data_IF_251583399665
#
_entry.id   IF_251583399665
#
_cell.length_a   1.000
_cell.length_b   1.000
_cell.length_c   1.000
_cell.angle_alpha   90.00
_cell.angle_beta   90.00
_cell.angle_gamma   90.00
#
_symmetry.space_group_name_H-M   'P 1'
#
loop_
_entity.id
_entity.type
_entity.pdbx_description
1 polymer ?
#
# COMPACT_ATOMS: atom_id res chain seq x y z
N UNK A 1 -15.26 -30.65 -4.99
CA UNK A 1 -15.09 -31.54 -6.15
C UNK A 1 -15.93 -31.08 -7.00
N UNK A 2 -16.10 -29.91 -7.41
CA UNK A 2 -17.46 -29.91 -8.68
C UNK A 2 -16.09 -29.82 -10.60
N UNK A 3 -16.63 -31.04 -11.00
CA UNK A 3 -15.92 -31.32 -12.03
C UNK A 3 -17.59 -31.37 -13.12
N UNK A 4 -18.11 -30.25 -13.06
CA UNK A 4 -19.17 -30.36 -14.33
C UNK A 4 -18.40 -29.51 -15.61
N UNK A 5 -18.16 -30.55 -16.67
CA UNK A 5 -17.45 -29.47 -17.62
C UNK A 5 -18.38 -29.38 -18.72
N UNK A 6 -19.51 -28.59 -18.22
CA UNK A 6 -21.06 -28.09 -18.80
C UNK A 6 -21.54 -26.85 -18.35
N UNK A 7 -20.53 -25.64 -18.15
CA UNK A 7 -21.30 -25.04 -17.66
C UNK A 7 -22.16 -23.97 -17.92
N UNK A 8 -22.98 -24.03 -19.15
CA UNK A 8 -24.03 -23.78 -19.83
C UNK A 8 -24.99 -24.53 -19.73
N UNK A 9 -24.89 -25.93 -19.45
CA UNK A 9 -26.15 -26.68 -19.08
C UNK A 9 -26.60 -26.52 -17.79
N UNK A 10 -25.38 -26.15 -16.72
CA UNK A 10 -26.16 -25.79 -15.51
C UNK A 10 -26.36 -24.34 -15.60
N UNK A 11 -26.57 -23.59 -16.22
CA UNK A 11 -26.83 -22.07 -16.13
C UNK A 11 -28.21 -22.33 -16.76
N UNK A 12 -28.29 -23.16 -17.85
CA UNK A 12 -29.68 -23.50 -18.18
C UNK A 12 -30.68 -24.60 -17.21
N UNK A 13 -29.83 -25.12 -16.41
CA UNK A 13 -30.78 -26.03 -15.37
C UNK A 13 -31.19 -25.05 -14.33
N UNK A 14 -30.70 -23.82 -13.81
CA UNK A 14 -30.42 -23.40 -12.27
C UNK A 14 -30.82 -21.95 -12.63
N UNK A 15 -30.69 -21.45 -13.77
CA UNK A 15 -31.04 -20.08 -14.35
C UNK A 15 -31.84 -19.70 -15.64
N UNK A 16 -32.98 -20.04 -15.96
CA UNK A 16 -33.60 -20.50 -16.95
C UNK A 16 -33.32 -19.14 -18.26
N UNK A 17 -33.63 -17.81 -17.59
CA UNK A 17 -33.94 -16.93 -17.90
C UNK A 17 -32.19 -16.01 -18.30
N UNK A 18 -30.90 -16.84 -17.86
CA UNK A 18 -29.75 -15.87 -17.65
C UNK A 18 -29.60 -15.14 -18.87
N UNK A 19 -29.29 -16.31 -19.95
CA UNK A 19 -29.36 -15.10 -21.56
C UNK A 19 -30.11 -14.47 -22.09
N UNK A 20 -30.98 -13.79 -21.56
CA UNK A 20 -32.11 -12.63 -21.79
C UNK A 20 -31.54 -11.54 -20.70
N UNK A 21 -31.02 -11.70 -19.58
CA UNK A 21 -30.25 -10.95 -18.45
C UNK A 21 -28.92 -10.29 -18.89
N UNK A 22 -28.46 -10.57 -19.87
CA UNK A 22 -26.91 -10.36 -20.11
C UNK A 22 -27.35 -9.44 -20.92
N UNK A 23 -27.04 -7.76 -20.80
CA UNK A 23 -26.53 -6.94 -21.85
C UNK A 23 -25.93 -6.68 -22.55
N UNK A 24 -25.17 -8.05 -23.23
CA UNK A 24 -24.92 -8.48 -24.80
C UNK A 24 -25.32 -9.62 -25.07
N UNK A 25 -25.96 -9.35 -26.69
CA UNK A 25 -26.40 -11.15 -27.11
C UNK A 25 -25.23 -11.31 -27.23
N UNK A 26 -24.53 -12.79 -26.83
CA UNK A 26 -23.60 -13.50 -26.91
C UNK A 26 -24.00 -15.36 -27.49
N UNK A 27 -23.07 -15.41 -28.54
CA UNK A 27 -23.52 -16.49 -29.32
C UNK A 27 -22.81 -18.04 -28.49
N UNK A 28 -23.43 -19.37 -28.64
CA UNK A 28 -22.78 -20.53 -27.48
C UNK A 28 -21.71 -20.85 -27.31
N UNK A 29 -20.54 -20.53 -28.64
CA UNK A 29 -19.37 -20.18 -28.37
C UNK A 29 -18.67 -19.08 -28.10
N UNK A 30 -18.77 -17.76 -28.20
CA UNK A 30 -18.46 -16.83 -26.98
C UNK A 30 -18.70 -17.12 -25.67
N UNK A 31 -19.83 -17.74 -25.74
CA UNK A 31 -21.00 -17.34 -23.82
C UNK A 31 -19.75 -18.76 -23.42
N UNK A 32 -19.84 -19.76 -23.78
CA UNK A 32 -18.40 -20.81 -23.73
C UNK A 32 -17.01 -20.44 -23.22
N UNK A 33 -17.12 -19.76 -24.35
CA UNK A 33 -15.13 -19.26 -24.19
C UNK A 33 -15.04 -18.10 -22.78
N UNK A 34 -16.06 -17.26 -22.90
CA UNK A 34 -16.44 -16.52 -21.95
C UNK A 34 -16.67 -16.92 -20.25
N UNK A 35 -17.50 -18.01 -20.53
CA UNK A 35 -17.38 -19.09 -19.07
C UNK A 35 -16.49 -19.70 -18.74
N UNK A 36 -15.64 -20.30 -19.86
CA UNK A 36 -14.61 -21.27 -19.50
C UNK A 36 -13.52 -20.42 -18.95
N UNK A 37 -13.50 -18.71 -19.12
CA UNK A 37 -12.11 -18.07 -18.46
C UNK A 37 -12.59 -17.48 -17.46
N UNK A 38 -14.12 -17.24 -16.75
CA UNK A 38 -14.68 -17.24 -15.68
C UNK A 38 -14.14 -18.66 -14.54
N UNK A 39 -14.30 -19.75 -15.24
CA UNK A 39 -14.41 -21.29 -14.68
C UNK A 39 -12.37 -21.41 -14.43
N UNK A 40 -11.65 -20.81 -15.51
CA UNK A 40 -10.49 -21.46 -15.51
C UNK A 40 -9.47 -20.78 -15.15
N UNK A 41 -10.19 -19.44 -14.58
CA UNK A 41 -9.63 -18.37 -13.63
C UNK A 41 -9.14 -19.11 -12.31
N UNK A 42 -8.24 -18.70 -11.90
CA UNK A 42 -7.44 -19.15 -10.94
C UNK A 42 -8.36 -18.44 -9.42
N UNK A 43 -8.98 -18.97 -8.71
CA UNK A 43 -9.75 -18.97 -7.94
C UNK A 43 -8.86 -17.85 -6.71
N UNK A 44 -9.16 -16.41 -7.70
CA UNK A 44 -8.41 -15.19 -6.69
C UNK A 44 -7.93 -15.67 -5.33
N UNK A 45 -7.37 -14.91 -4.61
CA UNK A 45 -6.64 -14.83 -3.50
C UNK A 45 -7.37 -13.48 -3.15
N UNK A 46 -8.50 -14.04 -1.87
CA UNK A 46 -9.54 -12.71 -1.33
C UNK A 46 -8.36 -12.69 0.12
N UNK A 47 -8.72 -11.17 -0.06
CA UNK A 47 -7.39 -11.07 1.28
C UNK A 47 -8.18 -10.05 1.74
N UNK A 48 -8.33 -10.31 3.36
CA UNK A 48 -8.57 -9.37 3.83
C UNK A 48 -7.17 -8.02 4.34
N UNK A 49 -7.56 -7.19 4.18
CA UNK A 49 -6.62 -5.48 4.72
C UNK A 49 -5.61 -5.13 3.61
N UNK A 50 -5.24 -6.27 2.72
CA UNK A 50 -4.76 -6.14 1.43
C UNK A 50 -5.10 -5.87 0.01
N UNK A 51 -4.71 -4.92 -0.54
CA UNK A 51 -5.39 -5.08 -2.22
C UNK A 51 -4.42 -4.97 -3.24
N UNK A 52 -2.85 -4.52 -2.80
CA UNK A 52 -1.90 -4.94 -3.49
C UNK A 52 -0.87 -5.70 -2.14
N UNK A 53 0.35 -6.19 -3.33
CA UNK A 53 1.53 -6.46 -2.22
C UNK A 53 2.42 -6.19 -3.27
N UNK A 54 3.51 -5.68 -2.34
CA UNK A 54 5.27 -5.52 -3.06
C UNK A 54 5.83 -6.42 -3.10
N UNK A 55 6.54 -6.81 -4.03
CA UNK A 55 7.17 -8.08 -4.44
C UNK A 55 8.59 -8.00 -4.94
N UNK A 56 9.50 -8.64 -4.60
CA UNK A 56 11.20 -8.82 -4.90
C UNK A 56 11.31 -10.58 -5.78
N UNK A 57 11.16 -10.10 -7.17
CA UNK A 57 11.14 -11.61 -8.17
C UNK A 57 12.86 -11.87 -8.24
N UNK A 58 13.17 -12.95 -8.32
CA UNK A 58 14.39 -13.40 -8.55
C UNK A 58 14.59 -13.45 -10.05
N UNK A 59 15.58 -12.38 -10.61
CA UNK A 59 16.09 -12.68 -11.81
C UNK A 59 17.40 -12.49 -12.17
N UNK A 60 17.97 -13.86 -12.59
CA UNK A 60 19.75 -13.71 -12.49
C UNK A 60 20.26 -14.08 -11.10
N UNK A 61 21.37 -13.25 -11.34
CA UNK A 61 21.59 -13.15 -9.69
C UNK A 61 21.05 -12.42 -8.79
N UNK A 62 20.46 -11.28 -9.23
CA UNK A 62 19.52 -10.06 -8.88
C UNK A 62 18.27 -10.39 -8.30
N UNK A 63 17.89 -9.29 -7.88
CA UNK A 63 16.22 -9.67 -7.54
C UNK A 63 15.89 -7.75 -8.20
N UNK A 64 14.45 -8.15 -8.42
CA UNK A 64 13.72 -6.88 -9.26
C UNK A 64 12.14 -7.11 -8.55
N UNK A 65 12.59 -5.48 -8.23
CA UNK A 65 10.87 -5.01 -7.39
C UNK A 65 9.64 -5.11 -8.60
N UNK A 66 8.25 -5.71 -7.58
CA UNK A 66 6.92 -5.30 -8.67
C UNK A 66 5.94 -5.14 -7.90
N UNK A 67 4.52 -5.31 -8.33
CA UNK A 67 3.25 -4.95 -7.66
C UNK A 67 2.57 -6.13 -8.11
N UNK A 68 2.27 -7.16 -6.62
CA UNK A 68 0.76 -8.16 -7.49
C UNK A 68 -0.32 -7.42 -6.82
N UNK A 69 -1.59 -7.65 -7.24
CA UNK A 69 -2.78 -7.25 -6.90
C UNK A 69 -3.83 -8.39 -6.62
N UNK A 70 -4.50 -8.36 -5.31
CA UNK A 70 -5.05 -9.22 -5.52
C UNK A 70 -6.64 -9.50 -6.01
N UNK A 71 -7.04 -10.23 -7.14
CA UNK A 71 -8.10 -9.91 -7.15
C UNK A 71 -9.59 -9.51 -7.04
N UNK A 72 -9.34 -9.76 -5.20
CA UNK A 72 -10.35 -9.82 -4.54
C UNK A 72 -10.30 -9.23 -2.65
N UNK A 73 -10.24 -8.02 -2.34
CA UNK A 73 -10.10 -7.61 -1.14
C UNK A 73 -11.50 -7.15 -0.32
N UNK A 74 -10.89 -7.32 1.12
CA UNK A 74 -11.89 -6.52 1.74
C UNK A 74 -11.62 -5.62 2.89
N UNK A 75 -11.79 -4.23 2.57
CA UNK A 75 -11.13 -3.45 2.86
C UNK A 75 -11.89 -2.32 4.31
N UNK A 76 -11.28 -2.36 5.50
CA UNK A 76 -11.70 -1.44 6.10
C UNK A 76 -11.40 0.48 5.68
N UNK A 77 -12.54 1.62 6.07
CA UNK A 77 -12.03 2.34 5.36
C UNK A 77 -11.08 3.21 6.22
N UNK A 78 -10.34 2.89 7.16
CA UNK A 78 -9.42 3.90 7.67
C UNK A 78 -7.98 3.03 6.66
N UNK A 79 -7.85 1.77 5.58
CA UNK A 79 -7.28 1.30 5.32
C UNK A 79 -6.96 2.54 3.81
N UNK A 80 -8.03 3.22 3.51
CA UNK A 80 -7.87 4.62 2.33
C UNK A 80 -7.46 5.51 3.39
N UNK A 81 -6.99 5.56 4.33
CA UNK A 81 -5.83 6.98 4.36
C UNK A 81 -6.62 7.96 4.34
N UNK A 82 -6.22 8.91 3.95
CA UNK A 82 -7.01 10.08 3.91
C UNK A 82 -8.30 9.87 2.86
N UNK A 83 -8.80 9.27 1.75
CA UNK A 83 -9.73 9.04 1.00
C UNK A 83 -11.15 8.31 1.48
N UNK A 84 -10.99 8.00 2.97
CA UNK A 84 -11.48 7.39 3.39
C UNK A 84 -12.69 8.16 4.24
N UNK A 85 -12.15 9.69 4.30
CA UNK A 85 -13.27 10.76 4.38
C UNK A 85 -14.34 11.27 3.78
N UNK A 86 -13.62 10.73 2.58
CA UNK A 86 -14.36 11.63 1.38
C UNK A 86 -15.66 10.37 0.72
N UNK A 87 -15.50 8.82 1.23
CA UNK A 87 -16.41 7.76 0.90
C UNK A 87 -17.79 7.85 1.48
N UNK A 88 -18.54 7.72 0.26
CA UNK A 88 -19.88 8.07 0.78
C UNK A 88 -20.63 6.71 0.96
N UNK A 89 -21.69 6.36 2.28
CA UNK A 89 -21.85 5.46 2.52
C UNK A 89 -23.18 4.85 1.21
N UNK A 90 -23.01 3.46 0.90
CA UNK A 90 -24.05 3.07 -0.43
C UNK A 90 -23.77 3.31 -1.94
N UNK A 91 -22.55 4.24 -1.93
CA UNK A 91 -21.66 4.59 -3.22
C UNK A 91 -21.09 3.28 -4.05
N UNK A 92 -21.24 3.04 -4.79
CA UNK A 92 -19.98 2.16 -6.10
C UNK A 92 -19.40 2.92 -6.65
N UNK A 93 -17.65 2.40 -6.66
CA UNK A 93 -16.59 3.54 -7.16
C UNK A 93 -15.83 2.42 -8.18
N UNK A 94 -15.18 3.19 -8.91
CA UNK A 94 -14.44 2.46 -9.75
C UNK A 94 -12.86 3.24 -9.08
N UNK A 95 -11.90 2.04 -9.91
CA UNK A 95 -10.24 2.38 -8.53
C UNK A 95 -9.73 2.23 -9.97
N UNK A 96 -8.88 3.41 -10.40
CA UNK A 96 -7.95 3.38 -11.36
C UNK A 96 -6.37 3.87 -10.81
N UNK A 97 -5.57 3.21 -11.72
CA UNK A 97 -4.07 3.71 -11.49
C UNK A 97 -4.21 5.28 -11.45
N UNK A 98 -3.15 5.41 -11.04
CA UNK A 98 -3.05 6.88 -11.32
C UNK A 98 -1.48 7.36 -10.44
N UNK A 99 -1.20 8.61 -11.36
CA UNK A 99 0.63 8.69 -11.31
C UNK A 99 1.40 7.35 -11.93
N UNK A 100 2.33 7.21 -11.81
CA UNK A 100 3.63 5.94 -12.25
C UNK A 100 2.58 4.82 -12.32
N UNK A 101 1.94 4.56 -11.47
CA UNK A 101 0.92 3.39 -11.66
C UNK A 101 0.21 3.28 -12.82
N UNK A 102 -0.06 4.50 -13.29
CA UNK A 102 -0.95 4.29 -14.56
C UNK A 102 -0.10 4.32 -15.31
N UNK A 103 1.26 4.36 -15.35
CA UNK A 103 2.32 4.09 -16.29
C UNK A 103 2.51 2.67 -16.48
N UNK A 104 2.62 1.74 -15.33
CA UNK A 104 3.18 0.81 -15.23
C UNK A 104 1.64 -0.04 -15.92
N UNK A 105 0.87 -0.43 -15.41
CA UNK A 105 -0.58 -0.79 -15.54
C UNK A 105 -1.80 0.04 -15.90
N UNK A 106 -1.77 0.58 -16.96
CA UNK A 106 -2.87 1.53 -17.14
C UNK A 106 -4.22 0.65 -17.55
N UNK A 107 -4.43 -0.50 -17.45
CA UNK A 107 -5.39 -1.47 -17.82
C UNK A 107 -6.02 -1.85 -16.18
N UNK A 108 -5.10 -1.36 -15.33
CA UNK A 108 -5.73 -2.07 -14.02
C UNK A 108 -6.84 -1.51 -13.38
N UNK A 109 -8.17 -2.18 -13.26
CA UNK A 109 -8.90 -1.72 -12.64
C UNK A 109 -9.76 -2.45 -11.96
N UNK A 110 -10.27 -2.11 -10.61
CA UNK A 110 -11.35 -2.46 -9.46
C UNK A 110 -12.36 -1.40 -9.41
N UNK A 111 -13.82 -2.63 -8.77
CA UNK A 111 -14.72 -2.53 -8.23
C UNK A 111 -14.64 -2.09 -7.03
N UNK A 112 -15.08 -1.09 -6.35
CA UNK A 112 -15.14 -0.69 -5.03
C UNK A 112 -16.43 -0.54 -4.50
N UNK A 113 -17.27 -1.48 -3.56
CA UNK A 113 -18.88 -1.30 -2.84
C UNK A 113 -18.84 -1.72 -1.68
N UNK A 114 -19.61 -0.56 -0.59
CA UNK A 114 -19.44 -0.84 0.40
C UNK A 114 -20.55 -2.08 0.60
N UNK A 115 -20.02 -3.19 1.40
CA UNK A 115 -20.75 -4.04 2.30
C UNK A 115 -21.40 -3.81 3.55
N UNK A 116 -22.24 -4.58 4.21
CA UNK A 116 -22.75 -3.95 5.80
C UNK A 116 -21.66 -4.48 6.93
N UNK A 117 -21.84 -3.23 7.96
CA UNK A 117 -20.73 -3.23 8.60
C UNK A 117 -19.65 -2.33 8.25
N UNK A 118 -19.95 -1.68 7.24
CA UNK A 118 -19.01 -0.68 6.93
C UNK A 118 -17.65 -0.27 5.79
N UNK A 119 -17.55 -2.23 5.84
CA UNK A 119 -16.00 -2.89 5.43
C UNK A 119 -16.51 -2.52 3.54
N UNK A 120 -15.47 -2.19 2.77
CA UNK A 120 -16.03 -2.13 1.10
C UNK A 120 -15.16 -3.69 0.71
N UNK A 121 -15.73 -4.31 -0.24
CA UNK A 121 -15.69 -5.18 -1.01
C UNK A 121 -14.90 -4.40 -2.73
N UNK A 122 -13.66 -4.81 -2.44
CA UNK A 122 -12.62 -4.33 -3.62
C UNK A 122 -12.65 -5.71 -4.65
N UNK A 123 -12.90 -5.79 -5.93
CA UNK A 123 -12.87 -6.58 -6.82
C UNK A 123 -12.07 -6.31 -8.21
N UNK A 124 -11.01 -7.06 -8.55
CA UNK A 124 -10.04 -6.19 -10.24
C UNK A 124 -11.50 -6.82 -11.12
N UNK A 125 -11.65 -5.84 -11.86
CA UNK A 125 -12.22 -5.89 -13.39
C UNK A 125 -11.44 -6.45 -14.66
N UNK A 126 -11.76 -7.93 -14.46
CA UNK A 126 -10.59 -8.85 -15.78
C UNK A 126 -9.44 -9.35 -14.43
N UNK A 127 -8.53 -9.85 -15.10
CA UNK A 127 -7.33 -10.54 -14.29
C UNK A 127 -6.51 -9.78 -13.61
N UNK A 128 -6.55 -10.16 -12.47
CA UNK A 128 -5.33 -9.74 -11.45
C UNK A 128 -4.18 -9.38 -11.51
N UNK A 129 -3.37 -8.13 -11.67
CA UNK A 129 -1.98 -7.76 -12.56
C UNK A 129 -0.99 -8.18 -11.26
N UNK A 130 -0.59 -9.57 -11.65
CA UNK A 130 0.54 -10.04 -11.00
C UNK A 130 2.14 -9.49 -11.63
N UNK A 131 2.91 -9.41 -10.87
CA UNK A 131 4.13 -9.60 -11.28
C UNK A 131 4.90 -7.88 -12.12
N UNK A 132 3.54 -6.80 -11.96
CA UNK A 132 3.78 -5.59 -12.54
C UNK A 132 5.27 -5.20 -12.28
N UNK A 133 6.29 -4.64 -13.02
CA UNK A 133 7.34 -3.93 -12.44
C UNK A 133 7.35 -2.83 -11.93
N UNK A 134 7.61 -2.15 -10.78
CA UNK A 134 7.28 -0.83 -9.89
C UNK A 134 8.35 -0.87 -8.81
N UNK A 135 8.85 0.68 -9.18
CA UNK A 135 10.33 0.80 -8.39
C UNK A 135 9.00 0.61 -6.49
N UNK A 136 10.27 0.40 -5.76
CA UNK A 136 9.80 0.08 -4.22
C UNK A 136 9.56 1.99 -3.76
N UNK A 137 10.40 2.42 -4.09
CA UNK A 137 10.21 4.04 -3.54
C UNK A 137 9.44 4.95 -3.83
N UNK A 138 8.18 3.98 -5.23
CA UNK A 138 7.03 4.93 -6.00
C UNK A 138 5.85 4.48 -4.80
N UNK A 139 5.08 5.61 -4.90
CA UNK A 139 3.69 5.32 -4.31
C UNK A 139 2.99 4.49 -5.03
N UNK A 140 1.99 2.57 -4.79
CA UNK A 140 1.18 2.57 -5.76
C UNK A 140 -0.21 3.29 -5.80
N UNK A 141 -0.59 4.22 -6.48
CA UNK A 141 -1.53 5.07 -5.97
C UNK A 141 -2.47 4.72 -7.01
N UNK A 142 -4.06 4.28 -6.21
CA UNK A 142 -5.01 4.48 -7.07
C UNK A 142 -6.10 5.67 -6.82
N UNK A 143 -6.99 5.75 -7.81
CA UNK A 143 -8.10 7.20 -7.54
C UNK A 143 -9.51 6.52 -7.13
N UNK A 144 -10.67 6.79 -6.55
CA UNK A 144 -11.56 6.91 -6.59
C UNK A 144 -12.26 7.47 -7.76
N UNK A 145 -13.31 7.02 -8.71
CA UNK A 145 -14.00 7.63 -9.89
C UNK A 145 -15.17 6.84 -9.56
N UNK A 146 -16.34 7.32 -9.81
CA UNK A 146 -17.87 7.53 -9.67
C UNK A 146 -17.57 9.02 -10.68
N UNK A 147 -18.81 8.80 -11.27
CA UNK A 147 -19.85 9.36 -12.60
C UNK A 147 -18.93 10.33 -13.43
N UNK A 148 -17.71 9.67 -13.81
CA UNK A 148 -16.83 9.94 -14.35
C UNK A 148 -15.98 10.93 -13.88
N UNK A 149 -15.94 11.66 -12.33
CA UNK A 149 -15.35 12.32 -11.20
C UNK A 149 -14.47 11.55 -10.84
N UNK A 150 -13.33 12.09 -10.38
CA UNK A 150 -11.73 11.55 -9.34
C UNK A 150 -12.66 12.39 -7.68
N UNK A 151 -12.84 11.90 -6.94
CA UNK A 151 -13.22 11.71 -5.64
C UNK A 151 -11.87 11.82 -4.79
N UNK A 152 -10.82 11.41 -4.78
CA UNK A 152 -9.84 11.36 -4.12
C UNK A 152 -8.82 10.00 -4.25
N UNK A 153 -7.80 9.89 -3.99
CA UNK A 153 -6.70 9.34 -4.32
C UNK A 153 -5.85 8.60 -3.07
N UNK A 154 -5.65 7.24 -2.86
CA UNK A 154 -4.95 6.49 -1.95
C UNK A 154 -3.93 5.81 -2.19
N UNK A 155 -2.96 5.31 -1.25
CA UNK A 155 -1.69 4.15 -1.67
C UNK A 155 -2.68 2.85 -1.93
N UNK A 156 -2.33 2.01 -2.77
CA UNK A 156 -3.17 0.51 -2.26
C UNK A 156 -2.68 -0.24 -0.91
N UNK A 157 -3.16 -0.45 -0.11
CA UNK A 157 -2.86 -0.95 1.01
C UNK A 157 -2.31 -2.40 0.81
N UNK A 158 -1.58 -2.77 1.58
CA UNK A 158 -0.26 -3.71 1.70
C UNK A 158 1.44 -3.38 0.95
N UNK A 159 0.79 -2.38 -0.47
CA UNK A 159 2.19 -2.13 -0.99
C UNK A 159 2.89 -0.29 -0.46
N UNK A 160 3.33 -0.57 0.53
CA UNK A 160 3.45 0.82 1.14
C UNK A 160 5.08 1.17 0.23
N UNK A 161 4.77 2.53 0.04
CA UNK A 161 5.66 2.95 -0.57
C UNK A 161 7.73 3.55 0.28
N UNK A 162 8.36 2.14 0.03
CA UNK A 162 9.52 1.46 0.34
C UNK A 162 10.94 2.84 0.40
N UNK A 163 10.84 3.78 0.84
CA UNK A 163 12.60 5.30 0.98
C UNK A 163 13.21 4.43 1.55
N UNK A 164 14.48 4.83 1.24
CA UNK A 164 15.59 4.67 2.18
C UNK A 164 16.07 5.80 3.21
N UNK A 165 16.43 5.84 4.28
CA UNK A 165 15.89 6.23 5.58
C UNK A 165 14.57 6.08 6.40
N UNK A 166 13.92 5.19 5.97
CA UNK A 166 12.78 4.93 6.50
C UNK A 166 12.70 3.37 7.58
N UNK A 167 14.61 2.83 7.52
CA UNK A 167 14.71 1.70 8.24
C UNK A 167 14.52 0.26 6.90
N UNK A 168 14.98 -0.84 7.96
CA UNK A 168 14.83 -1.97 6.81
C UNK A 168 13.52 -2.30 6.47
N UNK A 169 13.31 -3.52 5.70
CA UNK A 169 11.77 -3.99 5.75
C UNK A 169 12.16 -5.58 5.53
N UNK A 170 11.15 -6.27 5.97
CA UNK A 170 11.36 -7.56 6.36
C UNK A 170 10.10 -8.01 4.88
N UNK A 171 11.03 -9.17 4.42
CA UNK A 171 9.92 -10.39 3.77
C UNK A 171 9.96 -11.40 3.56
N UNK A 172 9.10 -11.96 3.10
CA UNK A 172 8.57 -13.38 3.48
C UNK A 172 8.77 -14.25 1.94
N UNK A 173 9.02 -15.87 1.91
CA UNK A 173 8.61 -16.20 0.38
C UNK A 173 7.63 -16.65 0.44
N UNK A 174 7.14 -16.48 -0.85
CA UNK A 174 5.72 -16.72 -1.44
C UNK A 174 5.58 -18.40 -1.02
N UNK A 175 6.52 -19.06 -1.69
CA UNK A 175 6.30 -20.50 -1.64
C UNK A 175 7.83 -20.91 -0.91
N UNK A 176 7.77 -22.28 0.17
CA UNK A 176 8.73 -22.70 0.76
C UNK A 176 10.01 -23.25 -0.80
N UNK A 177 10.88 -23.11 -0.63
CA UNK A 177 12.03 -24.06 -1.65
C UNK A 177 11.85 -25.39 -0.76
N UNK A 178 12.21 -26.24 -2.29
CA UNK A 178 12.24 -27.49 -1.62
C UNK A 178 13.52 -28.06 -1.14
N UNK A 179 14.51 -27.28 -1.38
CA UNK A 179 15.69 -27.36 -0.99
C UNK A 179 16.16 -26.30 -0.31
N UNK A 180 18.01 -25.95 -0.39
CA UNK A 180 18.30 -24.87 0.68
C UNK A 180 18.47 -23.43 -0.38
N UNK A 181 18.35 -23.91 -1.79
CA UNK A 181 18.07 -22.71 -2.55
C UNK A 181 17.35 -21.26 -2.48
N UNK A 182 17.75 -20.28 -2.91
CA UNK A 182 16.94 -19.03 -2.07
C UNK A 182 15.95 -18.57 -3.15
N UNK A 183 14.45 -18.97 -2.60
CA UNK A 183 13.08 -18.51 -2.78
C UNK A 183 12.99 -17.61 -4.59
N UNK A 184 12.23 -17.90 -5.49
CA UNK A 184 11.82 -17.15 -6.57
C UNK A 184 11.21 -16.20 -6.34
N UNK A 185 10.45 -15.62 -5.55
CA UNK A 185 9.77 -14.68 -5.17
C UNK A 185 9.68 -14.25 -3.48
N UNK A 186 9.91 -12.93 -3.40
CA UNK A 186 9.35 -12.66 -1.73
C UNK A 186 8.17 -11.48 -1.58
N UNK A 187 7.57 -11.97 -0.94
CA UNK A 187 6.39 -10.64 -0.65
C UNK A 187 6.66 -9.95 0.82
N UNK A 188 6.33 -8.66 0.79
CA UNK A 188 6.93 -7.74 1.72
C UNK A 188 5.72 -8.13 2.70
N UNK A 189 6.31 -8.17 3.68
CA UNK A 189 5.83 -8.59 5.32
C UNK A 189 5.53 -7.66 6.30
N UNK A 190 6.79 -6.32 6.18
CA UNK A 190 6.79 -5.85 6.87
C UNK A 190 7.77 -4.32 7.46
N UNK A 191 7.41 -3.33 8.46
CA UNK A 191 8.96 -2.58 8.57
C UNK A 191 9.07 -3.02 10.02
N UNK A 192 8.26 -3.11 10.95
CA UNK A 192 8.92 -3.54 12.38
C UNK A 192 9.08 -5.22 12.82
N UNK A 193 8.53 -5.49 14.17
CA UNK A 193 8.50 -6.65 14.35
C UNK A 193 7.92 -7.69 13.46
N UNK A 194 8.31 -9.18 13.41
CA UNK A 194 7.49 -10.20 13.32
C UNK A 194 7.97 -12.07 13.62
N UNK A 195 6.81 -12.16 13.40
CA UNK A 195 7.19 -13.55 13.93
C UNK A 195 6.22 -14.60 12.71
N UNK A 196 7.19 -15.62 12.66
CA UNK A 196 6.39 -16.24 10.94
C UNK A 196 6.60 -17.91 11.52
N UNK A 197 6.08 -18.80 10.50
CA UNK A 197 6.32 -19.80 10.92
C UNK A 197 7.37 -20.96 9.57
N UNK A 198 7.85 -19.92 8.88
CA UNK A 198 8.84 -20.25 8.14
C UNK A 198 9.62 -20.37 8.36
N UNK A 199 11.04 -20.89 7.98
CA UNK A 199 12.20 -21.12 8.82
C UNK A 199 12.99 -20.23 8.49
N UNK A 200 13.07 -19.29 7.69
CA UNK A 200 13.89 -18.09 7.23
C UNK A 200 12.98 -16.92 6.82
N UNK A 201 13.57 -15.58 7.20
CA UNK A 201 12.73 -14.03 6.57
C UNK A 201 13.72 -13.50 5.44
N UNK A 202 13.39 -12.65 4.76
CA UNK A 202 14.41 -12.04 4.35
C UNK A 202 14.06 -10.28 4.79
N UNK A 203 15.67 -9.52 4.92
CA UNK A 203 15.41 -8.97 5.09
C UNK A 203 16.42 -7.69 4.26
N UNK A 204 15.47 -6.81 3.33
CA UNK A 204 16.08 -5.94 2.68
C UNK A 204 16.91 -4.67 3.16
N UNK A 205 18.42 -4.40 3.11
CA UNK A 205 18.69 -3.69 4.00
C UNK A 205 19.06 -2.08 2.67
N UNK A 206 18.96 -1.05 3.29
CA UNK A 206 19.08 0.28 2.08
C UNK A 206 20.43 0.55 1.99
N UNK A 207 21.35 0.28 3.59
CA UNK A 207 22.66 1.13 3.93
C UNK A 207 23.84 0.59 3.12
N UNK A 208 24.75 1.37 3.31
CA UNK A 208 26.18 0.58 3.26
C UNK A 208 26.75 0.01 4.47
N UNK A 209 27.17 -1.50 3.95
CA UNK A 209 28.04 -2.41 5.18
C UNK A 209 26.36 -3.24 5.59
N UNK A 210 26.83 -4.07 6.58
CA UNK A 210 25.72 -5.20 6.93
C UNK A 210 25.16 -4.88 8.28
N UNK A 211 23.56 -5.34 8.33
CA UNK A 211 22.57 -5.16 9.19
C UNK A 211 23.42 -5.26 10.71
N UNK A 212 23.44 -5.00 11.68
CA UNK A 212 23.80 -5.27 13.19
C UNK A 212 22.61 -6.09 13.63
N UNK A 213 23.09 -7.62 14.42
CA UNK A 213 21.97 -8.11 15.24
C UNK A 213 22.12 -8.19 16.64
N UNK A 214 21.06 -8.31 17.40
CA UNK A 214 20.80 -9.25 18.64
C UNK A 214 21.01 -10.22 19.23
N UNK A 215 20.84 -11.17 19.84
CA UNK A 215 20.35 -12.47 20.49
C UNK A 215 20.71 -13.57 19.11
N UNK A 216 20.04 -14.62 19.38
CA UNK A 216 19.79 -15.51 17.86
C UNK A 216 19.55 -15.47 16.80
N UNK A 217 20.28 -14.45 15.95
CA UNK A 217 19.61 -14.44 14.40
C UNK A 217 20.91 -14.55 13.82
N UNK A 218 20.84 -15.67 13.13
CA UNK A 218 21.69 -15.79 11.77
C UNK A 218 21.46 -14.55 10.49
N UNK A 219 22.45 -14.33 10.34
CA UNK A 219 21.94 -13.09 8.51
C UNK A 219 23.24 -14.06 7.61
N UNK A 220 22.48 -14.46 6.21
CA UNK A 220 23.15 -14.94 5.31
C UNK A 220 23.46 -13.76 4.32
N UNK A 221 23.62 -12.89 3.21
CA UNK A 221 23.73 -12.39 2.07
C UNK A 221 23.09 -13.25 0.95
N UNK A 222 21.94 -12.82 0.19
CA UNK A 222 21.21 -13.63 -0.48
C UNK A 222 21.56 -12.50 -2.11
N UNK A 223 21.42 -11.44 -1.77
CA UNK A 223 21.82 -10.79 -3.76
C UNK A 223 21.23 -9.59 -3.14
N UNK A 224 21.81 -8.87 -4.18
CA UNK A 224 21.64 -6.77 -4.72
C UNK A 224 19.58 -7.29 -5.16
N UNK A 225 19.31 -5.84 -4.54
CA UNK A 225 17.99 -5.56 -5.44
C UNK A 225 18.59 -4.54 -6.39
N UNK A 226 18.13 -4.34 -7.50
CA UNK A 226 17.94 -4.06 -8.73
C UNK A 226 17.16 -2.32 -8.59
N UNK A 227 16.95 -2.01 -7.61
CA UNK A 227 16.52 -0.84 -7.12
C UNK A 227 16.88 -0.06 -5.69
N UNK A 228 18.27 -1.15 -5.41
CA UNK A 228 18.87 -0.31 -4.28
C UNK A 228 19.57 -1.55 -3.17
N UNK A 229 20.27 -1.24 -2.51
CA UNK A 229 20.12 -2.59 -1.01
C UNK A 229 20.38 -3.36 -1.19
N UNK A 230 20.72 -4.54 -0.61
CA UNK A 230 21.38 -5.85 0.00
C UNK A 230 20.45 -6.73 0.22
N UNK A 231 20.22 -7.82 0.09
CA UNK A 231 18.76 -9.09 0.64
C UNK A 231 20.12 -9.82 1.36
N UNK A 232 18.86 -9.93 3.03
CA UNK A 232 20.11 -11.18 3.75
C UNK A 232 18.94 -12.02 3.67
N UNK A 233 18.94 -13.44 4.11
CA UNK A 233 18.43 -14.31 4.87
C UNK A 233 18.53 -14.44 6.24
N UNK A 234 17.53 -13.80 7.52
CA UNK A 234 17.50 -14.31 8.52
C UNK A 234 17.05 -15.67 9.06
N UNK A 235 17.38 -16.16 10.15
CA UNK A 235 17.12 -17.27 10.86
C UNK A 235 16.92 -17.15 12.20
N UNK A 236 16.41 -17.38 13.17
CA UNK A 236 16.66 -17.53 14.59
C UNK A 236 15.35 -16.73 15.21
N UNK A 237 15.73 -16.62 16.55
CA UNK A 237 15.09 -15.36 17.43
C UNK A 237 16.53 -14.52 18.16
N UNK A 238 15.65 -13.05 17.89
CA UNK A 238 16.22 -11.90 18.49
C UNK A 238 16.00 -10.79 17.54
N UNK A 239 16.98 -9.89 17.33
CA UNK A 239 16.50 -7.99 16.80
C UNK A 239 17.68 -8.25 16.13
N UNK A 240 16.64 -7.19 14.55
CA UNK A 240 17.84 -6.59 13.34
C UNK A 240 17.63 -5.33 13.38
N UNK A 241 18.43 -4.35 12.85
CA UNK A 241 18.27 -3.34 13.22
C UNK A 241 19.95 -2.58 13.14
N UNK A 242 19.81 -1.20 12.65
CA UNK A 242 21.19 -0.56 13.51
C UNK A 242 20.89 0.49 14.56
N UNK A 243 19.51 1.18 14.81
CA UNK A 243 19.37 1.83 15.99
C UNK A 243 17.37 1.59 16.25
N UNK A 244 17.10 1.08 15.05
CA UNK A 244 15.43 0.70 15.30
C UNK A 244 15.39 -1.06 15.21
N UNK A 245 15.85 -1.32 16.11
CA UNK A 245 15.50 -2.80 16.72
C UNK A 245 13.73 -3.66 16.22
N UNK A 246 13.92 -4.23 14.67
CA UNK A 246 12.80 -5.07 14.55
C UNK A 246 13.22 -6.40 15.65
N UNK A 247 12.54 -6.73 16.40
CA UNK A 247 12.21 -8.59 16.80
C UNK A 247 12.18 -8.98 15.65
N UNK A 248 12.72 -10.13 15.42
CA UNK A 248 12.19 -11.48 14.47
C UNK A 248 12.15 -12.70 14.92
N UNK A 249 11.43 -13.43 14.74
CA UNK A 249 11.31 -14.81 15.30
C UNK A 249 10.62 -15.83 14.44
N UNK A 250 11.93 -16.68 13.52
CA UNK A 250 11.60 -17.62 12.95
C UNK A 250 11.32 -18.59 13.17
N UNK A 251 10.72 -19.79 12.40
CA UNK A 251 10.66 -20.76 12.47
C UNK A 251 9.35 -21.28 13.75
N UNK A 252 8.76 -20.11 14.00
CA UNK A 252 7.66 -20.90 15.31
C UNK A 252 6.22 -21.59 15.03
N UNK A 253 5.53 -21.82 16.07
CA UNK A 253 4.27 -21.97 16.06
C UNK A 253 3.44 -21.15 15.36
N UNK A 254 3.62 -19.81 15.45
CA UNK A 254 2.18 -18.44 15.51
C UNK A 254 3.18 -17.96 14.32
N UNK A 255 2.26 -17.01 13.61
CA UNK A 255 2.42 -15.99 12.54
C UNK A 255 1.73 -14.72 13.36
N UNK A 256 2.92 -13.74 13.84
CA UNK A 256 2.42 -11.98 14.26
C UNK A 256 2.74 -11.71 13.08
N UNK A 257 1.90 -10.28 12.34
CA UNK A 257 2.27 -9.73 11.28
C UNK A 257 1.42 -8.64 11.97
N UNK A 258 2.15 -7.41 11.45
CA UNK A 258 2.26 -6.19 11.92
C UNK A 258 2.51 -5.02 10.87
N UNK A 259 1.37 -4.22 10.84
CA UNK A 259 1.36 -3.00 10.01
C UNK A 259 1.14 -1.50 10.42
N UNK A 260 0.92 -0.68 10.00
CA UNK A 260 0.51 0.99 10.81
C UNK A 260 0.11 1.51 9.55
N UNK A 261 -1.53 2.16 9.42
CA UNK A 261 -1.77 3.30 8.86
C UNK A 261 -2.12 4.28 8.80
N UNK A 262 -1.65 5.63 8.23
CA UNK A 262 -2.42 6.60 8.89
C UNK A 262 -3.13 7.10 8.33
N UNK A 263 -4.66 7.61 9.04
CA UNK A 263 -5.77 7.64 8.69
C UNK A 263 -5.69 9.30 8.86
N UNK A 264 -6.71 10.18 8.07
CA UNK A 264 -6.54 11.42 8.26
C UNK A 264 -7.04 12.97 7.59
N UNK A 265 -7.10 13.83 7.57
CA UNK A 265 -6.97 15.07 6.82
C UNK A 265 -6.11 14.90 6.37
N UNK A 266 -6.03 15.67 5.02
CA UNK A 266 -5.00 15.99 4.21
C UNK A 266 -5.18 16.92 3.41
N UNK A 267 -4.04 17.88 2.88
CA UNK A 267 -4.67 18.84 2.03
C UNK A 267 -4.63 18.57 0.59
N UNK A 268 -6.31 18.94 0.04
CA UNK A 268 -6.75 18.08 -0.81
C UNK A 268 -5.68 18.57 -2.08
N UNK A 269 -5.67 17.49 -3.13
CA UNK A 269 -4.66 17.45 -4.39
C UNK A 269 -3.18 17.80 -4.23
N UNK A 270 -2.77 17.65 -2.96
CA UNK A 270 -1.48 18.18 -3.08
C UNK A 270 -0.91 16.85 -2.80
N UNK A 271 0.42 16.82 -2.54
CA UNK A 271 1.48 16.39 -2.14
C UNK A 271 2.92 16.32 -1.70
N UNK A 272 3.81 15.72 -1.37
CA UNK A 272 4.99 16.17 -0.71
C UNK A 272 5.77 15.47 -2.28
N UNK A 273 7.42 16.02 -2.39
CA UNK A 273 7.81 15.74 -3.21
C UNK A 273 8.52 14.55 -3.95
N UNK A 274 7.53 14.10 -3.25
CA UNK A 274 8.04 12.30 -3.00
C UNK A 274 6.46 11.88 -3.62
N UNK A 275 5.55 12.54 -3.54
CA UNK A 275 4.15 11.94 -4.00
C UNK A 275 3.16 11.34 -3.00
N UNK A 276 3.45 11.54 -1.97
CA UNK A 276 2.66 10.87 -0.48
C UNK A 276 1.91 12.30 -0.15
N UNK A 277 0.96 12.06 0.18
CA UNK A 277 -0.38 12.58 0.88
C UNK A 277 0.17 13.64 1.63
N UNK A 278 -0.35 14.99 1.72
CA UNK A 278 0.12 15.78 2.97
C UNK A 278 -1.08 15.75 4.29
N UNK A 279 -0.91 15.21 5.55
CA UNK A 279 -1.61 14.96 6.06
C UNK A 279 -1.56 16.74 7.22
N UNK A 280 -2.89 17.29 7.61
CA UNK A 280 -3.08 18.22 8.59
C UNK A 280 -2.94 17.59 9.97
N UNK A 281 -1.84 17.95 10.52
CA UNK A 281 -1.30 17.69 12.16
C UNK A 281 -1.03 16.40 12.08
N UNK A 282 -0.91 15.46 13.51
CA UNK A 282 -1.23 14.16 13.52
C UNK A 282 -2.45 13.45 12.78
N UNK A 283 -2.10 12.21 11.86
CA UNK A 283 -3.22 11.40 11.70
C UNK A 283 -4.00 10.55 13.11
N UNK A 284 -4.78 10.30 12.56
CA UNK A 284 -5.37 9.14 13.91
C UNK A 284 -4.61 7.62 12.57
N UNK A 285 -4.22 6.80 13.94
CA UNK A 285 -3.15 5.70 13.33
C UNK A 285 -3.51 4.20 13.63
N UNK A 286 -3.54 3.32 12.79
CA UNK A 286 -4.42 2.37 12.83
C UNK A 286 -3.53 1.23 12.83
N UNK A 287 -3.21 0.17 13.82
CA UNK A 287 -2.18 -0.26 13.66
C UNK A 287 -3.07 -2.27 13.43
N UNK A 288 -2.31 -3.01 12.46
CA UNK A 288 -2.88 -4.06 11.57
C UNK A 288 -2.04 -5.02 13.03
N UNK A 289 -2.77 -6.21 13.43
CA UNK A 289 -2.63 -7.27 13.49
C UNK A 289 -2.89 -8.64 13.28
N UNK A 290 -2.03 -9.41 12.37
CA UNK A 290 -3.04 -10.77 11.63
C UNK A 290 -4.57 -9.81 10.77
N UNK A 291 -4.56 -8.97 10.27
CA UNK A 291 -5.67 -8.64 9.69
C UNK A 291 -6.63 -7.79 10.32
N UNK A 292 -6.37 -8.09 12.04
CA UNK A 292 -6.87 -6.98 12.87
C UNK A 292 -6.70 -5.46 13.15
N UNK A 293 -7.83 -4.77 12.71
CA UNK A 293 -7.43 -3.15 12.46
C UNK A 293 -7.94 -2.97 14.64
N UNK A 294 -6.62 -2.33 15.19
CA UNK A 294 -7.14 -1.65 16.27
C UNK A 294 -6.51 0.12 15.69
N UNK A 295 -7.31 0.94 16.93
CA UNK A 295 -6.61 2.60 17.23
C UNK A 295 -5.50 1.90 18.15
N UNK A 296 -4.23 2.79 17.86
CA UNK A 296 -3.20 2.83 18.20
C UNK A 296 -3.50 4.46 18.56
N UNK A 297 -3.18 4.00 20.45
CA UNK A 297 -2.91 5.59 21.44
C UNK A 297 -1.69 5.92 21.39
N UNK A 298 -1.68 7.45 21.92
CA UNK A 298 -0.60 8.13 21.74
C UNK A 298 0.57 7.41 22.36
N UNK A 299 0.21 6.56 23.98
CA UNK A 299 1.32 6.25 25.02
C UNK A 299 1.67 5.01 23.48
N UNK A 300 1.50 4.77 22.92
CA UNK A 300 1.77 3.18 21.99
C UNK A 300 2.30 3.85 20.55
N UNK A 301 2.08 5.27 20.28
CA UNK A 301 3.23 5.71 19.37
C UNK A 301 4.07 6.50 19.59
N UNK A 302 5.29 6.67 18.94
CA UNK A 302 6.37 7.38 18.85
C UNK A 302 6.71 7.70 17.54
N UNK A 303 7.83 8.89 17.36
CA UNK A 303 7.91 9.31 16.10
C UNK A 303 9.33 9.80 16.21
N UNK A 304 10.00 9.99 14.81
CA UNK A 304 11.73 10.94 14.71
C UNK A 304 11.38 11.31 13.32
N UNK A 305 12.28 11.76 13.23
CA UNK A 305 12.89 12.21 12.07
C UNK A 305 13.93 11.25 10.93
N UNK A 306 13.42 11.21 9.83
CA UNK A 306 14.47 10.24 9.17
C UNK A 306 15.70 9.65 9.15
N UNK A 307 16.56 11.06 9.55
CA UNK A 307 17.82 11.09 9.40
C UNK A 307 17.95 10.72 11.12
N UNK A 308 17.41 10.90 12.01
CA UNK A 308 17.59 10.41 13.37
C UNK A 308 16.87 9.47 14.42
N UNK A 309 17.89 9.13 15.31
CA UNK A 309 18.01 7.59 15.15
C UNK A 309 17.11 7.67 16.53
N UNK A 310 16.71 8.33 17.53
CA UNK A 310 16.05 8.64 18.97
C UNK A 310 14.77 9.00 18.78
N UNK A 311 13.86 7.92 18.58
CA UNK A 311 12.14 7.97 18.94
C UNK A 311 11.86 9.24 20.06
N UNK A 312 11.08 9.44 19.54
CA UNK A 312 10.17 10.98 20.67
C UNK A 312 8.62 10.34 20.67
N UNK A 313 8.38 10.95 22.46
CA UNK A 313 7.13 10.75 22.74
C UNK A 313 5.54 11.49 21.53
N UNK A 314 4.73 11.05 20.83
CA UNK A 314 3.58 11.56 20.03
C UNK A 314 2.92 12.92 21.59
N UNK A 315 3.51 14.19 21.00
CA UNK A 315 2.82 15.06 21.46
C UNK A 315 2.02 15.79 20.69
N UNK A 316 0.60 16.00 20.73
CA UNK A 316 -0.46 16.60 20.15
C UNK A 316 -0.49 18.00 20.04
N UNK A 317 0.36 18.89 21.31
CA UNK A 317 0.45 20.22 21.34
C UNK A 317 1.41 20.48 20.23
N UNK A 318 2.51 19.94 19.95
CA UNK A 318 3.29 20.28 19.16
C UNK A 318 4.19 19.19 18.29
N UNK A 319 3.14 19.05 16.65
CA UNK A 319 3.31 18.17 16.00
C UNK A 319 4.59 18.60 15.26
N UNK A 320 5.35 17.98 14.65
CA UNK A 320 6.69 17.84 13.83
C UNK A 320 5.91 18.28 12.22
N UNK A 321 6.34 19.11 11.51
CA UNK A 321 6.17 19.72 10.54
C UNK A 321 7.03 19.06 9.43
N UNK A 322 6.51 18.34 8.56
CA UNK A 322 7.76 17.55 7.49
C UNK A 322 7.60 16.11 7.64
N UNK A 323 8.38 15.71 6.80
CA UNK A 323 8.12 14.33 6.73
C UNK A 323 9.50 13.16 8.02
N UNK A 324 8.17 12.64 8.43
CA UNK A 324 8.31 12.10 9.62
C UNK A 324 8.01 10.42 9.71
N UNK A 325 8.95 9.76 10.45
CA UNK A 325 8.61 8.22 10.90
C UNK A 325 7.63 8.22 11.97
N UNK A 326 6.83 7.27 12.19
CA UNK A 326 5.88 7.13 13.18
C UNK A 326 6.09 5.44 13.30
N UNK A 327 6.49 5.09 14.64
CA UNK A 327 6.43 3.76 14.84
C UNK A 327 5.10 3.55 16.18
N UNK A 328 4.87 1.61 16.09
CA UNK A 328 4.01 1.67 16.88
C UNK A 328 4.18 0.67 17.96
N UNK A 329 4.44 0.69 19.47
CA UNK A 329 5.40 0.30 20.06
C UNK A 329 4.12 -0.45 21.10
N UNK A 330 4.62 -1.90 21.68
CA UNK A 330 3.71 -2.50 22.55
C UNK A 330 4.76 -2.85 23.52
N UNK A 331 5.03 -2.52 25.07
CA UNK A 331 6.00 -3.07 26.01
C UNK A 331 7.12 -2.47 24.89
N UNK A 332 7.44 -1.23 24.90
CA UNK A 332 8.44 -0.71 24.40
C UNK A 332 8.96 -1.65 23.06
N UNK A 333 8.74 -2.38 22.24
CA UNK A 333 9.24 -3.32 21.44
C UNK A 333 8.21 -2.38 19.87
N UNK A 334 9.14 -2.20 19.09
CA UNK A 334 8.35 -1.64 17.98
C UNK A 334 8.12 -2.78 17.02
N UNK A 335 6.43 -2.70 16.79
CA UNK A 335 5.32 -3.69 15.93
C UNK A 335 5.26 -3.21 14.22
N UNK A 336 5.42 -1.90 14.31
CA UNK A 336 5.61 -1.44 12.52
C UNK A 336 5.71 0.01 13.06
N UNK A 337 6.16 0.38 11.66
CA UNK A 337 6.36 1.92 11.37
C UNK A 337 5.86 1.95 9.96
N UNK A 338 5.47 3.58 10.00
CA UNK A 338 5.13 4.24 8.26
C UNK A 338 5.93 5.69 8.81
N UNK A 339 6.12 6.32 7.23
CA UNK A 339 6.63 7.25 7.16
C UNK A 339 5.37 8.34 6.65
N UNK A 340 5.09 9.68 7.03
CA UNK A 340 4.23 10.39 7.13
C UNK A 340 4.33 11.99 6.66
N UNK A 341 4.56 12.43 6.20
CA UNK A 341 4.26 14.15 5.60
C UNK A 341 3.25 14.88 6.14
N UNK A 342 3.61 15.66 7.06
CA UNK A 342 3.12 16.77 8.35
C UNK A 342 2.57 17.94 7.79
N UNK A 343 1.53 18.29 7.28
CA UNK A 343 1.13 19.98 7.71
C UNK A 343 1.04 20.64 8.90
N UNK A 344 0.79 22.14 8.88
CA UNK A 344 -0.04 22.83 9.99
C UNK A 344 -1.51 22.40 9.78
N UNK A 345 -2.48 22.07 10.46
CA UNK A 345 -3.70 22.01 10.58
C UNK A 345 -4.27 23.16 9.57
N UNK A 346 -3.99 24.46 9.84
CA UNK A 346 -4.63 25.77 9.30
C UNK A 346 -3.52 25.66 8.28
N UNK A 347 -3.33 25.39 7.48
CA UNK A 347 -2.07 25.01 6.34
C UNK A 347 -3.23 25.39 5.23
N UNK A 348 -3.60 26.77 4.77
CA UNK A 348 -4.11 26.93 3.53
C UNK A 348 -3.47 27.39 2.83
N UNK A 349 -4.18 26.52 1.00
CA UNK A 349 -3.36 26.95 -0.15
C UNK A 349 -4.51 27.65 -1.29
N UNK A 350 -3.94 28.49 -1.50
CA UNK A 350 -4.92 28.90 -2.58
C UNK A 350 -4.09 29.70 -3.45
N UNK A 351 -4.80 29.31 -5.28
CA UNK A 351 -4.15 29.90 -6.53
C UNK A 351 -4.74 30.82 -6.99
N UNK A 352 -4.77 32.01 -7.81
CA UNK A 352 -5.23 32.37 -8.89
C UNK A 352 -4.15 32.43 -10.20
N UNK A 353 -4.90 31.93 -10.85
CA UNK A 353 -4.36 32.55 -12.73
C UNK A 353 -4.00 33.94 -12.59
N UNK A 354 -3.30 33.79 -13.05
CA UNK A 354 -2.66 35.34 -13.33
C UNK A 354 -2.88 35.52 -15.04
N UNK A 355 -2.74 36.93 -15.68
CA UNK A 355 -3.40 37.35 -16.53
C UNK A 355 -2.82 36.51 -17.88
N UNK A 356 -1.03 36.23 -17.42
CA UNK A 356 0.15 35.86 -18.47
C UNK A 356 0.12 34.27 -18.30
N UNK A 357 -0.80 33.63 -18.32
CA UNK A 357 -0.95 31.83 -18.00
C UNK A 357 -0.40 31.36 -16.80
N UNK A 358 0.62 33.01 -15.87
CA UNK A 358 1.49 32.26 -14.69
C UNK A 358 0.50 32.01 -13.44
N UNK A 359 0.68 31.26 -12.45
CA UNK A 359 -0.25 30.91 -11.41
C UNK A 359 0.50 31.63 -9.84
N UNK A 360 -0.26 32.18 -9.08
CA UNK A 360 0.10 32.99 -8.19
C UNK A 360 -0.63 31.98 -7.11
N UNK A 361 0.69 31.61 -6.59
CA UNK A 361 0.01 30.04 -5.19
C UNK A 361 0.24 31.21 -4.08
N UNK A 362 -0.50 31.53 -3.00
CA UNK A 362 -0.41 32.30 -1.54
C UNK A 362 -0.56 30.33 -0.53
N UNK A 363 0.30 30.58 0.38
CA UNK A 363 0.17 29.80 1.59
C UNK A 363 -0.02 30.82 2.89
N UNK A 364 -1.04 30.30 3.52
CA UNK A 364 -0.99 31.16 4.77
C UNK A 364 -1.71 29.75 5.99
N UNK A 365 -1.54 30.70 7.69
CA UNK A 365 -1.32 29.34 8.41
C UNK A 365 0.07 28.65 8.50
N UNK A 366 1.16 29.30 7.89
CA UNK A 366 2.48 28.44 8.19
C UNK A 366 3.15 29.36 9.50
N UNK A 367 3.45 28.61 10.49
CA UNK A 367 4.27 28.46 11.74
C UNK A 367 5.23 29.92 11.86
N UNK A 368 5.80 31.36 12.25
CA UNK A 368 6.78 31.86 11.72
C UNK A 368 7.93 31.51 11.52
N UNK A 369 8.33 29.76 12.21
CA UNK A 369 9.80 29.31 11.83
C UNK A 369 10.25 28.22 10.59
N UNK A 370 8.43 28.04 10.14
CA UNK A 370 8.87 27.18 8.96
C UNK A 370 9.09 27.87 7.34
N UNK A 371 10.11 27.95 6.97
CA UNK A 371 10.21 27.79 5.33
C UNK A 371 9.78 26.68 4.21
N UNK A 372 8.76 27.45 3.16
CA UNK A 372 8.28 25.99 2.83
C UNK A 372 9.09 24.96 1.96
N UNK A 373 9.09 23.70 1.86
CA UNK A 373 9.47 22.75 1.42
C UNK A 373 9.10 22.59 -0.16
N UNK A 374 9.80 21.67 -0.72
CA UNK A 374 9.15 21.63 -2.29
C UNK A 374 7.97 20.57 -1.84
N UNK A 375 6.67 21.66 -2.36
CA UNK A 375 4.78 21.09 -2.46
C UNK A 375 4.37 21.15 -3.84
N UNK A 376 4.07 19.62 -4.33
CA UNK A 376 3.63 19.66 -5.74
C UNK A 376 2.06 19.44 -5.45
N UNK A 377 1.67 20.24 -6.24
CA UNK A 377 -0.10 20.14 -6.52
C UNK A 377 -0.26 18.85 -8.08
N UNK A 378 -1.34 18.27 -7.72
CA UNK A 378 -1.66 17.85 -8.51
C UNK A 378 -2.87 17.89 -9.13
N UNK A 379 -3.13 17.82 -10.60
CA UNK A 379 -4.24 18.50 -11.10
C UNK A 379 -4.64 20.34 -11.52
N UNK A 380 -3.47 21.11 -11.63
CA UNK A 380 -3.99 22.56 -11.65
C UNK A 380 -3.98 22.11 -13.37
N UNK A 381 -5.05 21.69 -14.09
CA UNK A 381 -5.65 21.66 -15.12
C UNK A 381 -6.02 22.84 -15.29
N UNK A 382 -5.42 23.34 -16.67
CA UNK A 382 -5.81 25.11 -17.70
C UNK A 382 -7.22 24.38 -18.62
N UNK A 383 -7.33 22.95 -18.41
CA UNK A 383 -8.51 22.89 -19.26
C UNK A 383 -9.74 22.94 -18.42
N UNK A 384 -10.25 23.71 -18.69
CA UNK A 384 -11.64 24.47 -18.19
C UNK A 384 -11.88 25.96 -18.72
N UNK A 385 -10.65 26.65 -19.07
CA UNK A 385 -11.24 28.06 -19.70
C UNK A 385 -11.16 27.67 -20.83
N UNK A 386 -12.28 28.01 -21.46
CA UNK A 386 -13.25 28.16 -22.86
C UNK A 386 -12.21 29.53 -23.03
N UNK A 387 -11.99 30.20 -24.30
CA UNK A 387 -11.65 30.73 -24.86
C UNK A 387 -12.62 31.46 -25.31
N UNK A 388 -13.53 32.80 -24.85
CA UNK A 388 -14.44 33.28 -25.09
C UNK A 388 -13.59 35.02 -25.97
N UNK A 389 -13.98 34.77 -26.63
CA UNK A 389 -13.04 36.33 -27.56
C UNK A 389 -13.45 37.67 -27.17
#
# INVERSE_FOLDING_TARGET
MFRSSDPLGWLDRNREEWRRELPLRLDDDAATALLAEVIAAPRGIVTEATLAARELVRRGDGWVSGLAFAERATLKTALFGAAGGVLQAGASYRLRPEGRLADAAPRLLFTAGQKEGGAWDVRSVGRAALGVPFPLDEPAMLAFVADGRRHAAFEAPGAPCLRGGEGPTLWRAEALPADDDPPERLVYAGRGSIKTRQPRLYLLWPGEGSPETKGDVALAPVGEVADGGRLYALSGDGEVGLDDWARVRTGSDREDRYALHPAGETLPNARDGNGEPLFRGWPDLHGEMNDALKKVSHAEARWRWPSERSWRPLDRNAPPFGRVVIGWFTRDELRARCAVSLIPPGLAVSGRATEAGAASITLSGLPPAITPGTVRFEGVSTEGWTQDA
#
